data_IF_878912774415
#
_entry.id   IF_878912774415
#
_cell.length_a   1.000
_cell.length_b   1.000
_cell.length_c   1.000
_cell.angle_alpha   90.00
_cell.angle_beta   90.00
_cell.angle_gamma   90.00
#
_symmetry.space_group_name_H-M   'P 1'
#
loop_
_entity.id
_entity.type
_entity.pdbx_description
1 polymer ?
#
# COMPACT_ATOMS: atom_id res chain seq x y z
N UNK A 1 -0.94 -5.70 8.90
CA UNK A 1 -1.70 -4.76 7.35
C UNK A 1 -0.74 -6.34 6.67
N UNK A 2 0.72 -5.85 6.17
CA UNK A 2 1.61 -6.48 5.48
C UNK A 2 1.47 -8.43 5.45
N UNK A 3 1.02 -9.14 6.69
CA UNK A 3 0.62 -10.41 7.03
C UNK A 3 -0.87 -10.50 6.22
N UNK A 4 -1.59 -9.76 5.99
CA UNK A 4 -2.80 -10.17 5.38
C UNK A 4 -2.73 -9.77 4.32
N UNK A 5 -2.09 -8.94 4.08
CA UNK A 5 -1.59 -8.75 2.16
C UNK A 5 -0.95 -9.62 1.72
N UNK A 6 0.02 -10.44 2.10
CA UNK A 6 0.17 -11.81 1.84
C UNK A 6 -0.24 -12.99 2.40
N UNK A 7 -1.20 -13.06 2.97
CA UNK A 7 -1.80 -13.96 2.70
C UNK A 7 -3.43 -13.88 1.85
N UNK A 8 -3.66 -13.19 1.46
CA UNK A 8 -4.53 -12.46 0.77
C UNK A 8 -3.45 -12.30 -1.44
N UNK A 9 -2.63 -12.75 -1.00
CA UNK A 9 -1.42 -12.88 -2.26
C UNK A 9 -1.94 -11.36 -3.22
N UNK A 10 -1.70 -10.41 -2.70
CA UNK A 10 -1.54 -8.97 -2.90
C UNK A 10 0.10 -8.78 -3.79
N UNK A 11 -0.06 -8.42 -4.96
CA UNK A 11 1.35 -7.84 -5.71
C UNK A 11 1.38 -6.18 -4.92
N UNK A 12 2.21 -6.18 -4.16
CA UNK A 12 2.97 -4.74 -3.45
C UNK A 12 4.23 -4.56 -3.15
N UNK A 13 4.80 -3.51 -3.54
CA UNK A 13 6.05 -3.13 -2.83
C UNK A 13 6.09 -2.10 -1.92
N UNK A 14 6.70 -2.46 -0.70
CA UNK A 14 7.14 -1.29 0.17
C UNK A 14 8.14 -0.27 -0.25
N UNK A 15 7.71 1.11 -0.36
CA UNK A 15 8.22 1.98 -0.79
C UNK A 15 8.30 3.27 0.55
N UNK A 16 9.05 4.48 -0.59
CA UNK A 16 9.12 5.21 0.46
C UNK A 16 10.67 5.39 1.49
N UNK A 17 10.51 6.23 2.60
CA UNK A 17 11.61 5.99 3.81
C UNK A 17 12.11 4.97 4.21
N UNK A 18 10.97 3.85 4.37
CA UNK A 18 11.11 2.41 4.75
C UNK A 18 12.34 2.01 3.72
N UNK A 19 12.14 2.33 2.29
CA UNK A 19 12.82 1.55 2.05
C UNK A 19 14.57 2.51 1.58
N UNK A 20 14.88 3.59 1.99
CA UNK A 20 15.93 4.25 1.86
C UNK A 20 16.76 4.12 3.43
N UNK A 21 15.80 3.47 4.63
CA UNK A 21 16.48 3.27 5.84
C UNK A 21 17.18 2.34 6.06
N UNK A 22 16.75 1.23 4.82
CA UNK A 22 17.23 -0.41 5.26
C UNK A 22 19.15 -0.15 4.46
N UNK A 23 19.68 0.90 3.71
CA UNK A 23 20.54 1.14 2.92
C UNK A 23 21.73 2.48 3.14
N UNK A 24 21.11 3.25 3.63
CA UNK A 24 21.90 4.43 4.06
C UNK A 24 21.99 5.20 5.29
N UNK A 25 21.04 5.36 5.80
CA UNK A 25 21.15 5.99 7.67
C UNK A 25 20.12 5.24 8.55
N UNK A 26 19.88 5.02 9.57
CA UNK A 26 18.51 5.16 10.57
C UNK A 26 17.73 5.97 10.78
N UNK A 27 16.91 6.60 9.89
CA UNK A 27 15.69 7.19 10.46
C UNK A 27 14.99 6.60 10.75
N UNK A 28 14.43 7.02 12.33
CA UNK A 28 12.72 6.36 12.43
C UNK A 28 11.62 7.29 11.34
N UNK A 29 11.15 6.19 10.51
CA UNK A 29 10.25 6.41 9.58
C UNK A 29 8.70 6.35 11.10
N UNK A 30 8.13 7.23 10.39
CA UNK A 30 6.96 7.83 11.31
C UNK A 30 5.88 7.15 10.42
N UNK A 31 5.79 6.33 9.34
CA UNK A 31 4.70 6.15 8.19
C UNK A 31 5.31 4.78 7.61
N UNK A 32 4.74 3.84 7.24
CA UNK A 32 5.17 3.02 6.16
C UNK A 32 4.40 3.13 4.97
N UNK A 33 5.40 3.59 3.43
CA UNK A 33 4.49 3.29 2.22
C UNK A 33 4.25 2.33 1.28
N UNK A 34 3.28 1.53 1.14
CA UNK A 34 2.61 0.43 0.52
C UNK A 34 2.31 0.74 -0.57
N UNK A 35 3.03 0.31 -1.97
CA UNK A 35 2.24 0.47 -3.41
C UNK A 35 2.11 -1.09 -3.61
N UNK A 36 0.60 -1.19 -4.04
CA UNK A 36 0.10 -1.96 -4.85
C UNK A 36 0.04 -1.40 -6.22
N UNK A 37 -0.14 -3.18 -7.27
CA UNK A 37 -0.47 -2.68 -8.58
C UNK A 37 -2.10 -2.49 -8.70
N UNK A 38 -2.00 -1.51 -9.17
CA UNK A 38 -3.73 -0.78 -10.16
C UNK A 38 -4.45 -2.09 -10.94
N UNK A 39 -4.59 -3.14 -10.75
CA UNK A 39 -5.05 -4.04 -11.59
C UNK A 39 -6.38 -4.25 -10.93
N UNK A 40 -7.59 -4.98 -11.59
CA UNK A 40 -8.46 -4.91 -10.51
C UNK A 40 -8.82 -5.98 -10.11
N UNK A 41 -8.01 -7.49 -10.13
CA UNK A 41 -7.48 -8.43 -9.33
C UNK A 41 -7.25 -8.07 -8.77
N UNK A 42 -5.62 -7.71 -8.29
CA UNK A 42 -4.74 -7.04 -6.68
C UNK A 42 -5.77 -6.29 -6.35
N UNK A 43 -6.10 -5.24 -6.52
CA UNK A 43 -7.58 -4.00 -6.31
C UNK A 43 -8.35 -4.88 -5.22
N UNK A 44 -9.37 -6.13 -5.70
CA UNK A 44 -9.87 -7.19 -5.05
C UNK A 44 -9.20 -7.89 -3.80
N UNK A 45 -8.05 -8.21 -4.01
CA UNK A 45 -7.11 -8.69 -3.13
C UNK A 45 -6.98 -7.81 -1.54
N UNK A 46 -6.65 -6.83 -2.60
CA UNK A 46 -6.08 -5.79 -1.24
C UNK A 46 -7.02 -5.24 -0.32
N UNK A 47 -8.04 -4.96 -0.88
CA UNK A 47 -9.81 -4.88 -0.59
C UNK A 47 -9.90 -5.81 0.61
N UNK A 48 -9.88 -6.78 0.17
CA UNK A 48 -10.36 -8.37 1.61
C UNK A 48 -9.13 -8.31 2.45
N UNK A 49 -8.12 -7.76 1.99
CA UNK A 49 -6.96 -7.66 2.89
C UNK A 49 -6.68 -6.59 3.96
N UNK A 50 -8.03 -5.84 3.48
CA UNK A 50 -8.00 -4.66 4.30
C UNK A 50 -9.18 -4.90 5.39
N UNK A 51 -10.00 -5.12 5.04
CA UNK A 51 -11.28 -6.28 5.64
C UNK A 51 -10.48 -7.38 6.89
N UNK A 52 -10.03 -8.19 6.29
CA UNK A 52 -9.08 -9.43 7.47
C UNK A 52 -8.37 -8.45 8.35
N UNK A 53 -7.37 -7.70 8.07
CA UNK A 53 -7.23 -6.37 8.57
C UNK A 53 -7.67 -5.48 9.95
N UNK A 54 -8.94 -5.17 9.60
CA UNK A 54 -9.95 -4.58 10.28
C UNK A 54 -9.51 -3.09 9.71
N UNK A 55 -9.92 -2.83 8.78
CA UNK A 55 -9.25 -1.14 8.52
C UNK A 55 -10.58 -0.49 8.44
N UNK A 56 -11.05 0.62 8.60
CA UNK A 56 -11.57 1.56 7.98
C UNK A 56 -12.39 1.68 6.25
N UNK A 57 -13.32 1.51 6.05
CA UNK A 57 -13.83 0.98 4.29
C UNK A 57 -14.63 2.09 4.06
N UNK A 58 -15.40 2.83 5.27
CA UNK A 58 -16.76 3.39 5.10
C UNK A 58 -15.96 3.86 3.64
N UNK A 59 -17.28 3.93 2.78
CA UNK A 59 -17.11 4.45 1.59
C UNK A 59 -16.09 4.83 0.74
N UNK A 60 -15.49 3.07 0.63
CA UNK A 60 -14.44 2.91 -0.13
C UNK A 60 -15.24 1.16 -0.60
N UNK A 61 -14.34 1.37 -2.18
CA UNK A 61 -14.96 0.38 -3.04
C UNK A 61 -13.30 -0.51 -3.43
N UNK A 62 -13.58 -1.97 -3.67
CA UNK A 62 -12.06 -2.43 -3.85
C UNK A 62 -11.57 -1.55 -5.88
N UNK A 63 -12.61 -0.67 -6.21
CA UNK A 63 -12.39 0.04 -7.75
C UNK A 63 -11.21 0.93 -7.35
N UNK A 64 -11.55 1.65 -5.78
CA UNK A 64 -11.05 2.64 -5.74
C UNK A 64 -9.04 2.35 -5.87
N UNK A 65 -8.78 1.10 -5.26
CA UNK A 65 -7.45 0.65 -5.54
C UNK A 65 -7.01 0.58 -7.09
N UNK A 66 -7.73 0.48 -8.21
CA UNK A 66 -7.52 0.83 -9.56
C UNK A 66 -7.18 2.02 -9.92
N UNK A 67 -7.62 2.97 -9.16
CA UNK A 67 -7.04 4.42 -9.78
C UNK A 67 -5.80 4.83 -8.99
N UNK A 68 -4.61 5.28 -10.08
CA UNK A 68 -3.70 5.55 -9.94
C UNK A 68 -3.44 6.45 -9.04
N UNK A 69 -4.64 7.88 -8.62
CA UNK A 69 -4.20 8.67 -8.32
C UNK A 69 -4.69 8.58 -6.57
N UNK A 70 -5.51 7.73 -6.11
CA UNK A 70 -5.97 7.39 -4.88
C UNK A 70 -4.65 7.12 -4.16
N UNK A 71 -4.70 7.68 -3.22
CA UNK A 71 -3.80 7.26 -1.73
C UNK A 71 -4.62 7.15 -0.59
N UNK A 72 -4.73 5.68 -0.05
CA UNK A 72 -5.49 5.22 1.35
C UNK A 72 -4.71 5.12 2.39
N UNK A 73 -5.31 5.84 3.38
CA UNK A 73 -4.04 6.33 4.61
C UNK A 73 -4.47 5.69 5.72
N UNK A 74 -4.55 5.07 6.40
CA UNK A 74 -4.35 4.20 7.56
C UNK A 74 -3.93 5.19 8.96
N UNK A 75 -4.43 5.21 9.53
CA UNK A 75 -4.38 5.76 11.33
C UNK A 75 -3.31 7.44 10.92
N UNK A 76 -2.57 7.67 11.66
CA UNK A 76 -1.48 8.73 11.93
C UNK A 76 -0.04 8.46 12.29
N UNK A 77 0.98 9.07 12.08
CA UNK A 77 2.29 9.31 12.60
C UNK A 77 2.25 8.77 14.64
N UNK A 78 3.49 7.96 14.68
CA UNK A 78 3.99 7.08 14.18
C UNK A 78 3.97 5.59 13.80
N UNK A 79 1.93 5.60 13.24
CA UNK A 79 1.93 4.31 12.98
C UNK A 79 0.80 4.61 11.68
N UNK A 80 1.40 5.38 11.04
CA UNK A 80 0.34 5.98 9.36
C UNK A 80 1.01 4.51 8.88
N UNK A 81 0.28 4.13 7.59
CA UNK A 81 0.21 3.47 6.37
C UNK A 81 -0.08 4.13 5.53
N UNK A 82 0.40 4.18 4.43
CA UNK A 82 -0.23 4.79 2.59
C UNK A 82 -0.14 3.78 1.76
N UNK A 83 -1.50 3.72 1.29
CA UNK A 83 -1.25 2.60 0.60
C UNK A 83 -1.68 3.63 -0.98
N UNK A 84 -0.53 3.25 -1.64
CA UNK A 84 -0.14 4.25 -2.74
C UNK A 84 -0.83 2.95 -3.95
N UNK A 85 -1.61 3.73 -4.73
CA UNK A 85 -1.76 2.91 -6.03
C UNK A 85 -1.06 3.70 -7.41
N UNK A 86 -0.33 4.57 -7.69
CA UNK A 86 0.35 5.22 -8.21
C UNK A 86 1.64 5.51 -8.21
N UNK A 87 2.55 6.00 -9.37
CA UNK A 87 3.76 6.42 -8.53
C UNK A 87 3.88 7.21 -9.76
N UNK A 88 4.53 8.72 -10.11
CA UNK A 88 4.61 9.33 -11.18
C UNK A 88 5.59 9.19 -12.13
N UNK A 89 6.68 8.44 -11.92
CA UNK A 89 8.26 8.08 -13.14
C UNK A 89 8.39 7.14 -12.98
N UNK A 90 7.02 5.89 -12.60
CA UNK A 90 7.51 4.08 -12.93
C UNK A 90 6.33 3.72 -12.42
N UNK A 91 6.23 2.83 -13.51
CA UNK A 91 5.05 1.69 -13.84
C UNK A 91 5.52 0.82 -12.49
N UNK A 92 4.47 -0.11 -11.90
CA UNK A 92 4.56 -1.00 -11.37
C UNK A 92 4.97 -2.26 -11.34
N UNK A 93 4.38 -2.44 -13.47
CA UNK A 93 5.36 -3.60 -13.51
C UNK A 93 6.83 -3.49 -13.95
N UNK A 94 7.97 -2.02 -13.76
CA UNK A 94 8.80 -2.17 -14.45
C UNK A 94 10.11 -2.28 -12.51
N UNK A 95 8.89 -2.24 -11.52
CA UNK A 95 9.80 -2.21 -10.59
C UNK A 95 9.36 -3.47 -9.53
N UNK A 96 8.25 -4.73 -10.39
CA UNK A 96 8.07 -5.47 -9.69
C UNK A 96 9.13 -7.10 -10.21
#
# INVERSE_FOLDING_TARGET
>A
MLKAFNAAGVNYLIVGAYAFGFHVEPRTTKDIDVWVDPTPENARRVYQALIDFGAPLEGIEAQDFCNSDVVYQIGVAPNRIDILTGLESISFAEAW
#
